data_IF_656464659517
#
_entry.id   IF_656464659517
#
_cell.length_a   1.000
_cell.length_b   1.000
_cell.length_c   1.000
_cell.angle_alpha   90.00
_cell.angle_beta   90.00
_cell.angle_gamma   90.00
#
_symmetry.space_group_name_H-M   'P 1'
#
loop_
_entity.id
_entity.type
_entity.pdbx_description
1 polymer ?
#
# COMPACT_ATOMS: atom_id res chain seq x y z
N UNK A 1 -29.92 42.29 -29.89
CA UNK A 1 -28.11 41.74 -28.97
C UNK A 1 -28.28 40.45 -28.26
N UNK A 2 -28.22 39.68 -29.41
CA UNK A 2 -27.81 38.47 -28.25
C UNK A 2 -26.92 38.60 -27.23
N UNK A 3 -27.03 38.00 -26.41
CA UNK A 3 -25.48 38.17 -25.48
C UNK A 3 -25.29 36.77 -25.50
N UNK A 4 -23.89 37.15 -26.13
CA UNK A 4 -23.33 35.78 -26.58
C UNK A 4 -23.00 35.14 -24.96
N UNK A 5 -22.81 33.98 -25.18
CA UNK A 5 -22.80 32.89 -24.05
C UNK A 5 -21.46 32.95 -24.02
N UNK A 6 -20.78 33.12 -22.52
CA UNK A 6 -19.46 32.93 -22.46
C UNK A 6 -18.96 31.52 -22.31
N UNK A 7 -18.07 31.00 -23.42
CA UNK A 7 -17.32 29.62 -22.84
C UNK A 7 -17.12 29.80 -21.84
N UNK A 8 -17.42 28.68 -20.76
CA UNK A 8 -16.28 29.07 -19.01
C UNK A 8 -16.27 27.57 -18.51
N UNK A 9 -16.85 26.49 -19.59
CA UNK A 9 -16.62 25.24 -19.12
C UNK A 9 -18.06 24.56 -18.23
N UNK A 10 -18.73 25.54 -17.80
CA UNK A 10 -20.08 25.68 -17.11
C UNK A 10 -21.61 25.65 -17.76
N UNK A 11 -21.38 27.09 -18.11
CA UNK A 11 -22.50 27.48 -18.54
C UNK A 11 -22.31 26.83 -20.79
N UNK A 12 -21.26 27.14 -21.10
CA UNK A 12 -21.17 26.58 -22.03
C UNK A 12 -19.88 25.75 -22.69
N UNK A 13 -19.86 24.90 -23.21
CA UNK A 13 -18.36 24.21 -23.71
C UNK A 13 -17.39 24.99 -24.28
N UNK A 14 -16.00 25.05 -23.68
CA UNK A 14 -15.26 25.19 -24.31
C UNK A 14 -14.69 24.79 -25.65
N UNK A 15 -14.12 26.21 -26.51
CA UNK A 15 -13.72 26.15 -27.91
C UNK A 15 -13.50 24.63 -28.00
N UNK A 16 -13.79 23.98 -29.05
CA UNK A 16 -13.11 22.89 -29.62
C UNK A 16 -12.65 21.60 -27.79
N UNK A 17 -13.62 22.22 -27.14
CA UNK A 17 -13.77 20.50 -26.20
C UNK A 17 -15.28 20.13 -26.64
N UNK A 18 -15.41 18.97 -25.98
CA UNK A 18 -16.96 18.18 -26.20
C UNK A 18 -18.33 19.03 -25.53
N UNK A 19 -19.10 19.21 -26.15
CA UNK A 19 -20.26 19.51 -26.27
C UNK A 19 -21.03 18.50 -24.82
N UNK A 20 -20.73 17.43 -24.10
CA UNK A 20 -21.43 16.48 -23.42
C UNK A 20 -21.22 17.42 -22.16
N UNK A 21 -22.01 17.09 -21.14
CA UNK A 21 -22.68 17.99 -20.09
C UNK A 21 -22.60 16.75 -18.87
N UNK A 22 -21.11 16.57 -18.02
CA UNK A 22 -21.07 15.85 -16.92
C UNK A 22 -21.40 15.90 -15.74
N UNK A 23 -23.18 15.39 -15.78
CA UNK A 23 -24.22 16.07 -14.19
C UNK A 23 -22.95 15.97 -13.20
N UNK A 24 -22.46 14.72 -12.96
CA UNK A 24 -21.76 14.12 -11.79
C UNK A 24 -20.82 15.65 -11.03
N UNK A 25 -19.81 16.45 -12.33
CA UNK A 25 -18.97 17.03 -12.44
C UNK A 25 -19.77 18.60 -12.66
N UNK A 26 -21.23 18.80 -12.82
CA UNK A 26 -21.33 19.80 -13.08
C UNK A 26 -20.43 21.08 -13.56
N UNK A 27 -20.20 19.94 -15.16
CA UNK A 27 -19.67 21.10 -15.90
C UNK A 27 -19.67 19.73 -17.62
N UNK A 28 -19.09 20.99 -17.99
CA UNK A 28 -18.60 20.38 -19.50
C UNK A 28 -17.95 19.37 -20.14
N UNK A 29 -17.72 18.54 -20.50
CA UNK A 29 -16.53 17.31 -20.88
C UNK A 29 -15.40 18.28 -21.22
N UNK A 30 -14.22 18.19 -20.95
CA UNK A 30 -12.49 18.85 -21.09
C UNK A 30 -12.38 17.78 -22.31
N UNK A 31 -12.58 17.19 -22.98
CA UNK A 31 -11.81 16.28 -23.92
C UNK A 31 -11.98 16.95 -25.57
N UNK A 32 -10.86 16.72 -26.62
CA UNK A 32 -10.68 17.73 -27.37
C UNK A 32 -11.70 16.70 -28.50
N UNK A 33 -12.55 17.80 -29.58
CA UNK A 33 -13.08 17.11 -30.35
C UNK A 33 -11.98 16.90 -31.64
N UNK A 34 -12.62 16.06 -32.37
CA UNK A 34 -12.45 16.20 -34.09
C UNK A 34 -12.80 16.80 -34.59
N UNK A 35 -12.03 17.81 -35.77
CA UNK A 35 -12.51 18.76 -36.49
C UNK A 35 -13.72 18.14 -37.04
N UNK A 36 -14.81 19.44 -36.53
CA UNK A 36 -16.13 19.69 -37.34
C UNK A 36 -16.69 18.38 -36.46
N UNK A 37 -16.91 18.09 -35.41
CA UNK A 37 -17.28 17.21 -34.36
C UNK A 37 -17.97 18.08 -33.05
N UNK A 38 -18.86 17.29 -32.71
CA UNK A 38 -19.57 18.27 -31.32
C UNK A 38 -19.30 17.73 -30.09
N UNK A 39 -18.98 16.58 -29.79
CA UNK A 39 -18.43 15.60 -29.07
C UNK A 39 -17.02 14.38 -29.05
N UNK A 40 -16.58 14.32 -27.74
CA UNK A 40 -15.38 13.64 -28.21
C UNK A 40 -15.43 11.70 -28.15
N UNK A 41 -14.28 11.44 -28.74
CA UNK A 41 -14.50 10.27 -29.29
C UNK A 41 -15.33 9.16 -28.04
N UNK A 42 -15.33 9.20 -26.43
CA UNK A 42 -16.51 8.51 -25.43
C UNK A 42 -17.28 8.81 -25.20
N UNK A 43 -17.91 10.50 -25.89
CA UNK A 43 -19.40 11.05 -25.59
C UNK A 43 -19.96 11.27 -26.87
N UNK A 44 -19.33 10.41 -28.28
CA UNK A 44 -20.64 10.87 -29.90
C UNK A 44 -20.81 9.54 -30.09
N UNK A 45 -21.34 9.00 -29.03
CA UNK A 45 -22.66 7.77 -28.97
C UNK A 45 -24.10 9.10 -29.23
N UNK A 46 -24.07 10.05 -28.85
CA UNK A 46 -24.95 10.61 -29.33
C UNK A 46 -25.15 11.49 -30.44
N UNK A 47 -24.25 11.71 -31.22
CA UNK A 47 -24.52 12.21 -32.69
C UNK A 47 -24.73 11.21 -33.42
N UNK A 48 -26.03 11.13 -34.41
CA UNK A 48 -26.70 10.52 -35.37
C UNK A 48 -25.52 10.33 -36.78
N UNK A 49 -24.34 10.54 -36.83
CA UNK A 49 -23.66 11.33 -37.93
C UNK A 49 -22.32 10.20 -37.48
N UNK A 50 -22.02 9.08 -36.83
CA UNK A 50 -21.14 8.29 -36.65
C UNK A 50 -21.24 6.61 -37.05
N UNK A 51 -21.48 5.99 -38.28
CA UNK A 51 -21.10 5.20 -38.89
C UNK A 51 -20.52 4.07 -38.03
N UNK A 52 -19.83 4.08 -36.93
CA UNK A 52 -19.16 3.32 -36.32
C UNK A 52 -19.82 3.20 -34.79
N UNK A 53 -20.81 1.71 -34.94
CA UNK A 53 -21.29 1.13 -33.79
C UNK A 53 -19.89 0.71 -32.61
N UNK A 54 -20.97 1.61 -31.33
CA UNK A 54 -20.16 0.71 -29.94
C UNK A 54 -20.86 0.67 -29.07
N UNK A 55 -20.65 -0.62 -28.02
CA UNK A 55 -20.91 -1.67 -27.51
C UNK A 55 -20.50 -1.50 -26.35
N UNK A 56 -21.45 -1.70 -24.85
CA UNK A 56 -20.50 -2.16 -23.84
C UNK A 56 -19.69 -3.37 -23.70
N UNK A 57 -18.49 -2.94 -22.95
CA UNK A 57 -17.30 -4.09 -23.45
C UNK A 57 -17.95 -4.91 -22.37
N UNK A 58 -17.61 -6.55 -23.15
CA UNK A 58 -18.33 -7.36 -22.21
C UNK A 58 -17.55 -7.96 -21.24
N UNK A 59 -15.99 -7.61 -20.88
CA UNK A 59 -15.71 -7.43 -19.62
C UNK A 59 -15.45 -6.21 -18.49
N UNK A 60 -16.47 -5.52 -18.87
CA UNK A 60 -16.60 -4.46 -17.66
C UNK A 60 -17.76 -3.35 -18.67
N UNK A 61 -18.94 -3.58 -17.77
CA UNK A 61 -20.01 -2.63 -18.26
C UNK A 61 -20.00 -1.19 -18.18
N UNK A 62 -19.14 -0.83 -17.29
CA UNK A 62 -18.98 0.90 -17.06
C UNK A 62 -18.17 1.35 -18.27
N UNK A 63 -17.73 0.93 -19.61
CA UNK A 63 -16.96 1.21 -20.56
C UNK A 63 -17.79 1.30 -21.85
N UNK A 64 -17.31 1.80 -23.24
CA UNK A 64 -18.27 1.33 -24.08
C UNK A 64 -16.93 1.09 -25.15
N UNK A 65 -17.04 0.50 -26.53
CA UNK A 65 -15.84 0.44 -27.28
C UNK A 65 -16.60 -0.03 -28.82
N UNK A 66 -15.80 0.56 -29.80
CA UNK A 66 -16.50 0.48 -31.09
C UNK A 66 -16.56 -1.28 -31.38
N UNK A 67 -17.40 -1.66 -32.00
CA UNK A 67 -17.43 -3.08 -32.48
C UNK A 67 -16.76 -3.51 -33.04
N UNK A 68 -16.46 -2.62 -34.26
CA UNK A 68 -14.76 -3.42 -35.51
C UNK A 68 -13.93 -3.20 -34.18
N UNK A 69 -13.88 -2.76 -33.48
CA UNK A 69 -12.43 -2.65 -32.62
C UNK A 69 -12.39 -3.25 -31.31
N UNK A 70 -13.69 -4.24 -31.01
CA UNK A 70 -13.28 -5.04 -29.73
C UNK A 70 -12.54 -6.15 -29.79
N UNK A 71 -12.50 -7.00 -30.85
CA UNK A 71 -10.99 -7.34 -30.57
C UNK A 71 -9.64 -7.22 -30.42
N UNK A 72 -9.44 -5.86 -30.54
CA UNK A 72 -7.79 -5.19 -30.67
C UNK A 72 -8.59 -4.42 -28.69
N UNK A 73 -9.52 -4.17 -28.60
CA UNK A 73 -9.37 -3.43 -27.16
C UNK A 73 -9.76 -4.97 -26.21
N UNK A 74 -10.35 -6.05 -25.97
CA UNK A 74 -10.10 -6.91 -25.30
C UNK A 74 -8.63 -7.34 -24.88
N UNK A 75 -7.75 -7.50 -26.12
CA UNK A 75 -6.09 -7.56 -25.95
C UNK A 75 -5.34 -6.57 -24.59
N UNK A 76 -5.70 -5.39 -24.68
CA UNK A 76 -5.34 -4.45 -24.11
C UNK A 76 -6.66 -3.86 -22.77
N UNK A 77 -7.60 -4.35 -22.38
CA UNK A 77 -8.75 -4.10 -21.78
C UNK A 77 -8.11 -4.15 -20.02
N UNK A 78 -8.62 -3.06 -19.27
CA UNK A 78 -7.63 -2.95 -17.87
C UNK A 78 -8.74 -3.76 -17.28
N UNK A 79 -10.13 -4.17 -17.86
CA UNK A 79 -10.46 -5.11 -16.70
C UNK A 79 -10.39 -6.79 -17.26
N UNK A 80 -9.59 -6.70 -18.39
CA UNK A 80 -9.19 -8.34 -18.45
C UNK A 80 -8.59 -8.68 -17.06
N UNK A 81 -8.35 -10.14 -16.60
CA UNK A 81 -7.68 -10.50 -15.60
C UNK A 81 -6.70 -11.00 -16.03
N UNK A 82 -5.41 -10.63 -15.38
CA UNK A 82 -4.23 -10.39 -15.36
C UNK A 82 -3.87 -11.79 -14.22
N UNK A 83 -3.07 -12.52 -15.02
CA UNK A 83 -2.11 -13.43 -14.23
C UNK A 83 -1.34 -13.19 -13.07
N UNK A 84 -2.06 -13.76 -11.99
CA UNK A 84 -1.67 -13.64 -10.39
C UNK A 84 -0.32 -13.79 -10.24
N UNK A 85 0.60 -12.98 -9.74
CA UNK A 85 2.23 -12.61 -9.32
C UNK A 85 2.00 -13.72 -8.37
N UNK A 86 3.66 -14.68 -7.95
CA UNK A 86 4.11 -15.65 -7.35
C UNK A 86 3.59 -15.14 -5.79
N UNK A 87 3.57 -14.02 -4.94
CA UNK A 87 3.05 -13.54 -4.06
C UNK A 87 2.11 -12.91 -3.85
N UNK A 88 1.04 -13.70 -4.64
CA UNK A 88 -0.17 -13.19 -4.82
C UNK A 88 -0.99 -14.39 -3.80
N UNK A 89 -1.53 -14.04 -2.53
CA UNK A 89 -1.84 -15.21 -1.82
C UNK A 89 -3.31 -14.83 -1.54
N UNK A 90 -4.41 -14.93 -1.94
CA UNK A 90 -5.86 -14.80 -1.34
C UNK A 90 -5.96 -14.47 0.05
N UNK A 91 -6.50 -13.22 0.34
CA UNK A 91 -7.07 -12.94 1.67
C UNK A 91 -5.84 -13.17 2.97
N UNK A 92 -4.33 -13.62 2.84
CA UNK A 92 -3.60 -13.62 3.84
C UNK A 92 -3.55 -12.83 4.71
N UNK A 93 -3.51 -11.68 4.43
CA UNK A 93 -3.45 -10.75 5.45
C UNK A 93 -4.68 -9.73 5.73
N UNK A 94 -5.82 -10.33 5.22
CA UNK A 94 -7.70 -10.36 5.51
C UNK A 94 -7.64 -10.46 6.87
N UNK A 95 -7.29 -11.12 7.49
CA UNK A 95 -7.61 -11.74 9.25
C UNK A 95 -7.80 -13.06 9.45
N UNK A 96 -8.28 -13.38 10.89
CA UNK A 96 -8.55 -14.33 11.07
C UNK A 96 -10.38 -13.59 10.85
N UNK A 97 -11.22 -14.91 10.30
CA UNK A 97 -12.74 -14.97 9.58
C UNK A 97 -13.32 -14.38 10.68
N UNK A 98 -13.47 -13.41 11.66
CA UNK A 98 -14.17 -13.07 13.17
C UNK A 98 -15.99 -13.14 12.60
N UNK A 99 -16.32 -13.66 11.15
CA UNK A 99 -18.11 -13.66 11.12
C UNK A 99 -18.12 -13.75 9.14
N UNK A 100 -17.89 -15.00 9.00
CA UNK A 100 -18.75 -15.32 7.92
C UNK A 100 -20.13 -15.38 7.98
N UNK A 101 -20.62 -15.51 9.07
CA UNK A 101 -22.10 -15.46 9.28
C UNK A 101 -22.77 -14.73 10.29
N UNK A 102 -21.83 -13.35 10.26
CA UNK A 102 -22.56 -12.16 10.62
C UNK A 102 -22.84 -11.42 9.19
N UNK A 103 -24.15 -11.35 8.86
CA UNK A 103 -24.86 -10.78 8.50
C UNK A 103 -24.29 -9.16 8.98
N UNK A 104 -23.31 -8.96 7.91
CA UNK A 104 -23.36 -6.80 8.17
C UNK A 104 -24.07 -6.08 7.75
N UNK A 105 -25.24 -6.17 8.50
CA UNK A 105 -26.49 -5.18 7.92
C UNK A 105 -25.74 -3.52 8.36
N UNK A 106 -25.18 -2.80 7.36
CA UNK A 106 -24.43 -1.65 7.80
C UNK A 106 -25.47 -0.91 8.83
N UNK A 107 -25.78 -1.05 9.53
CA UNK A 107 -26.61 -0.40 10.55
C UNK A 107 -26.14 1.39 10.50
N UNK A 108 -26.88 2.35 10.08
CA UNK A 108 -26.43 3.92 9.95
C UNK A 108 -26.53 4.04 11.75
N UNK A 109 -25.28 5.00 12.20
CA UNK A 109 -25.45 5.80 13.12
C UNK A 109 -26.85 6.28 13.84
N UNK A 110 -27.38 6.96 12.61
CA UNK A 110 -28.81 7.47 12.64
C UNK A 110 -29.72 6.05 13.46
N UNK A 111 -29.97 5.15 13.53
CA UNK A 111 -30.48 4.03 13.73
C UNK A 111 -30.38 3.77 15.25
N UNK A 112 -29.08 4.09 16.00
CA UNK A 112 -29.16 3.68 17.29
C UNK A 112 -30.11 4.15 17.96
N UNK A 113 -30.84 4.16 19.34
CA UNK A 113 -31.01 4.82 20.17
C UNK A 113 -29.91 5.46 20.48
N UNK A 114 -30.27 6.27 21.26
CA UNK A 114 -29.45 7.47 22.74
C UNK A 114 -28.61 6.48 23.59
N UNK A 115 -29.41 5.57 23.97
CA UNK A 115 -28.97 4.67 25.25
C UNK A 115 -28.20 3.44 24.79
N UNK A 116 -28.62 2.77 23.34
CA UNK A 116 -27.29 1.90 23.01
C UNK A 116 -26.22 3.01 22.66
N UNK A 117 -26.14 4.23 22.22
CA UNK A 117 -24.88 5.32 21.95
C UNK A 117 -23.85 5.03 23.42
N UNK A 118 -24.89 5.46 24.64
CA UNK A 118 -24.36 5.90 25.75
C UNK A 118 -23.61 4.25 26.14
N UNK A 119 -24.11 3.20 26.14
CA UNK A 119 -24.33 1.96 26.35
C UNK A 119 -21.97 1.84 25.22
N UNK A 120 -22.07 2.36 24.14
CA UNK A 120 -21.38 1.73 23.28
C UNK A 120 -19.90 2.53 23.98
N UNK A 121 -20.21 4.09 24.29
CA UNK A 121 -19.05 5.14 24.78
C UNK A 121 -18.82 4.49 26.20
N UNK A 122 -19.69 4.10 27.31
CA UNK A 122 -19.21 3.22 28.41
C UNK A 122 -18.57 2.04 28.45
N UNK A 123 -18.99 1.27 27.12
CA UNK A 123 -17.89 -0.34 26.71
C UNK A 123 -16.35 0.54 26.35
N UNK A 124 -16.89 1.43 25.58
CA UNK A 124 -15.30 2.13 24.58
C UNK A 124 -14.55 2.67 25.84
N UNK A 125 -15.24 3.74 26.76
CA UNK A 125 -14.68 4.28 27.74
C UNK A 125 -13.48 3.12 28.44
N UNK A 126 -14.02 2.02 28.89
CA UNK A 126 -13.49 0.67 29.85
C UNK A 126 -12.72 -0.15 29.18
N UNK A 127 -13.23 -0.03 27.56
CA UNK A 127 -11.90 -0.69 26.65
C UNK A 127 -10.57 0.28 26.71
N UNK A 128 -10.53 1.48 26.77
CA UNK A 128 -9.31 2.26 26.82
C UNK A 128 -8.97 2.64 28.19
N UNK A 129 -9.38 2.17 29.24
CA UNK A 129 -9.08 2.43 30.46
C UNK A 129 -7.67 1.88 30.86
N UNK A 130 -6.86 2.65 31.04
CA UNK A 130 -5.11 1.51 31.22
C UNK A 130 -4.25 1.71 29.98
N UNK A 131 -5.01 2.00 28.94
CA UNK A 131 -4.70 1.85 27.68
C UNK A 131 -3.74 3.93 27.69
N UNK A 132 -3.37 4.49 28.60
CA UNK A 132 -2.80 5.62 28.86
C UNK A 132 -1.64 5.85 28.30
N UNK A 133 -0.71 5.24 26.82
CA UNK A 133 0.47 5.44 26.39
C UNK A 133 0.07 6.98 25.70
N UNK A 134 1.16 7.86 26.56
CA UNK A 134 1.34 9.52 25.88
C UNK A 134 1.50 9.72 24.77
N UNK A 135 0.87 10.24 23.62
CA UNK A 135 0.48 10.15 22.21
C UNK A 135 2.31 10.84 22.51
N UNK A 136 3.13 10.35 21.53
CA UNK A 136 4.33 11.38 21.06
C UNK A 136 4.61 11.79 19.85
N UNK A 137 3.96 13.23 19.84
CA UNK A 137 3.95 13.64 18.43
C UNK A 137 5.56 13.82 18.00
N UNK A 138 5.69 13.57 16.68
CA UNK A 138 7.91 13.63 16.59
C UNK A 138 7.06 14.47 15.05
N UNK A 139 7.29 15.72 14.65
CA UNK A 139 7.80 16.06 13.20
C UNK A 139 9.42 16.66 13.01
N UNK A 140 9.80 15.83 12.19
CA UNK A 140 11.46 15.70 12.17
C UNK A 140 11.06 16.47 10.43
N UNK A 141 12.28 16.93 10.32
CA UNK A 141 12.92 16.79 8.73
C UNK A 141 14.48 16.53 8.32
N UNK A 142 14.15 15.82 7.03
CA UNK A 142 15.40 15.80 6.68
C UNK A 142 16.22 16.66 5.72
N UNK A 143 17.33 16.79 5.59
CA UNK A 143 18.41 17.62 4.39
C UNK A 143 17.86 17.49 3.25
N UNK A 144 17.84 15.98 2.62
CA UNK A 144 16.99 15.73 1.59
C UNK A 144 16.07 16.69 0.85
N UNK A 145 15.15 17.05 1.38
CA UNK A 145 14.30 17.63 1.11
C UNK A 145 14.03 19.31 1.35
N UNK A 146 14.76 19.69 2.03
CA UNK A 146 15.10 21.20 2.37
C UNK A 146 15.32 22.01 0.79
N UNK A 147 15.55 22.14 -0.18
CA UNK A 147 15.24 22.42 -1.22
C UNK A 147 14.60 22.13 -2.09
N UNK A 148 13.42 21.25 -2.03
CA UNK A 148 12.25 20.95 -2.69
C UNK A 148 11.42 21.97 -1.42
N UNK A 149 11.26 21.47 -0.14
CA UNK A 149 10.70 22.72 0.73
C UNK A 149 10.92 23.80 0.42
N UNK A 150 12.12 24.86 0.10
CA UNK A 150 11.84 26.08 -0.54
C UNK A 150 11.95 26.44 -1.93
N UNK A 151 11.41 25.78 -2.89
CA UNK A 151 11.37 26.04 -3.94
C UNK A 151 9.76 26.73 -4.20
N UNK A 152 10.26 27.98 -4.67
CA UNK A 152 8.83 29.00 -5.04
C UNK A 152 7.91 28.21 -6.57
N UNK A 153 8.14 27.63 -7.03
CA UNK A 153 7.69 27.15 -7.60
C UNK A 153 6.46 26.09 -7.18
N UNK A 154 6.38 25.59 -5.94
CA UNK A 154 5.48 24.72 -5.46
C UNK A 154 4.35 25.47 -5.14
N UNK A 155 3.36 24.79 -5.05
CA UNK A 155 1.89 25.64 -4.89
C UNK A 155 1.76 24.42 -3.29
N UNK A 156 0.68 25.45 -2.62
CA UNK A 156 0.31 24.89 -1.24
C UNK A 156 0.27 23.23 -1.11
N UNK A 157 -0.45 22.74 -2.21
CA UNK A 157 -0.61 21.72 -2.54
C UNK A 157 0.59 20.62 -2.26
N UNK A 158 1.15 21.19 -3.04
CA UNK A 158 2.87 20.63 -3.00
C UNK A 158 3.75 20.50 -1.76
N UNK A 159 3.58 21.53 -1.21
CA UNK A 159 4.11 21.94 0.23
C UNK A 159 3.79 20.96 1.17
N UNK A 160 2.35 20.83 1.08
CA UNK A 160 1.72 20.08 2.02
C UNK A 160 2.37 18.52 2.09
N UNK A 161 2.76 18.28 0.94
CA UNK A 161 2.92 16.48 0.48
C UNK A 161 4.39 16.58 1.21
N UNK A 162 5.19 17.29 0.71
CA UNK A 162 6.62 17.79 0.25
C UNK A 162 6.83 17.63 2.21
N UNK A 163 6.43 18.67 2.63
CA UNK A 163 6.51 18.20 4.70
C UNK A 163 5.80 16.99 5.40
N UNK A 164 5.13 16.42 4.88
CA UNK A 164 5.06 15.63 5.03
C UNK A 164 5.64 14.16 4.81
N UNK A 165 6.46 13.91 3.84
CA UNK A 165 7.05 13.19 3.28
C UNK A 165 8.86 13.60 4.07
N UNK A 166 8.97 14.86 4.59
CA UNK A 166 10.35 15.50 4.93
C UNK A 166 10.29 14.75 6.98
N UNK A 167 9.13 14.36 7.17
CA UNK A 167 8.62 14.39 8.28
C UNK A 167 8.92 12.89 8.21
N UNK A 168 8.20 11.52 7.93
CA UNK A 168 8.33 10.64 7.50
C UNK A 168 9.91 10.42 7.40
N UNK A 169 10.48 10.66 6.24
CA UNK A 169 12.05 11.05 6.08
C UNK A 169 13.09 10.89 7.38
N UNK A 170 12.92 11.97 7.80
CA UNK A 170 13.03 12.61 9.18
C UNK A 170 13.34 11.61 10.42
N UNK A 171 12.12 11.39 10.80
CA UNK A 171 12.14 10.20 11.96
C UNK A 171 12.69 9.06 11.11
N UNK A 172 12.52 8.20 10.35
CA UNK A 172 13.55 6.81 9.74
C UNK A 172 15.06 6.82 10.05
N UNK A 173 15.50 8.68 9.86
CA UNK A 173 16.71 8.83 10.20
C UNK A 173 17.03 9.18 11.27
N UNK A 174 15.95 9.59 12.41
CA UNK A 174 16.18 9.35 13.77
C UNK A 174 15.73 8.16 14.87
N UNK A 175 15.42 6.83 13.72
CA UNK A 175 15.16 5.65 14.35
C UNK A 175 16.36 4.56 13.52
N UNK A 176 17.22 5.29 13.30
CA UNK A 176 18.30 4.55 12.63
C UNK A 176 17.56 3.43 10.85
N UNK A 177 17.11 3.81 11.09
CA UNK A 177 16.47 3.01 9.53
C UNK A 177 16.74 3.51 7.93
N UNK A 178 17.18 4.43 7.84
CA UNK A 178 18.01 5.51 6.88
C UNK A 178 18.84 4.02 7.16
N UNK A 179 20.00 3.35 5.93
CA UNK A 179 21.18 3.11 5.79
C UNK A 179 21.16 2.20 4.89
N UNK A 180 22.56 1.48 4.52
CA UNK A 180 23.19 0.43 3.76
C UNK A 180 22.36 -0.96 3.84
N UNK A 181 22.19 -2.01 3.20
CA UNK A 181 21.83 -3.29 2.80
C UNK A 181 20.71 -3.64 3.82
N UNK A 182 19.46 -2.77 2.66
CA UNK A 182 18.04 -2.46 3.49
C UNK A 182 16.94 -2.60 2.33
N UNK A 183 15.78 -3.58 2.45
CA UNK A 183 15.00 -3.46 1.77
C UNK A 183 13.86 -2.55 2.13
N UNK A 184 13.27 -1.28 1.62
CA UNK A 184 12.62 -0.41 2.04
C UNK A 184 11.04 -0.78 1.14
N UNK A 185 10.09 -0.93 2.02
CA UNK A 185 8.79 -1.59 0.92
C UNK A 185 7.89 -0.47 1.29
N UNK A 186 7.46 0.14 0.41
CA UNK A 186 6.52 1.23 0.68
C UNK A 186 4.99 0.74 -0.19
N UNK A 187 4.03 0.86 1.15
CA UNK A 187 2.80 0.53 1.48
C UNK A 187 1.81 1.63 0.87
N UNK A 188 1.23 1.43 -0.31
CA UNK A 188 0.10 2.51 -0.87
C UNK A 188 0.74 3.35 -1.39
N UNK A 189 1.93 2.92 -2.27
CA UNK A 189 2.88 3.85 -2.91
C UNK A 189 2.65 4.89 -4.30
N UNK A 190 1.28 5.12 -4.57
CA UNK A 190 0.69 5.83 -5.40
C UNK A 190 1.76 6.24 -6.31
N UNK A 191 1.91 7.41 -6.03
CA UNK A 191 3.23 7.95 -7.74
C UNK A 191 4.87 7.41 -7.10
N UNK A 192 4.86 6.54 -6.08
CA UNK A 192 6.87 6.78 -5.50
C UNK A 192 7.22 7.43 -5.16
N UNK A 193 6.36 8.48 -4.74
CA UNK A 193 7.36 9.83 -4.19
C UNK A 193 8.02 9.62 -2.68
N UNK A 194 7.48 8.59 -1.53
CA UNK A 194 8.06 8.79 -1.00
C UNK A 194 9.82 7.90 -0.84
N UNK A 195 9.84 6.74 -1.41
CA UNK A 195 10.86 6.06 -1.81
C UNK A 195 11.71 7.03 -2.70
N UNK A 196 11.17 8.02 -3.91
CA UNK A 196 11.94 8.99 -4.15
C UNK A 196 13.12 9.94 -3.46
N UNK A 197 12.17 10.12 -2.00
CA UNK A 197 12.83 10.88 -0.99
C UNK A 197 13.83 9.91 -0.52
N UNK A 198 13.33 9.31 -0.10
CA UNK A 198 14.29 8.13 0.59
C UNK A 198 15.70 7.62 0.21
N UNK A 199 15.22 7.59 -1.04
CA UNK A 199 16.73 7.10 -2.09
C UNK A 199 17.61 8.49 -1.71
N UNK A 200 17.33 9.52 -2.30
CA UNK A 200 17.50 11.00 -1.99
C UNK A 200 18.48 10.91 -0.50
N UNK A 201 17.52 10.25 0.38
CA UNK A 201 18.07 10.52 1.80
C UNK A 201 19.67 9.56 2.17
N UNK A 202 19.17 8.76 1.32
CA UNK A 202 20.01 7.11 0.92
C UNK A 202 21.31 7.37 0.00
N UNK A 203 21.81 8.68 -0.52
CA UNK A 203 22.76 8.48 -1.55
C UNK A 203 23.63 7.69 -1.60
N UNK A 204 24.49 7.62 -0.43
CA UNK A 204 26.23 7.11 0.17
C UNK A 204 25.76 5.71 0.17
N UNK A 205 24.24 5.38 0.42
CA UNK A 205 24.08 3.64 0.93
C UNK A 205 23.92 2.99 -0.38
N UNK A 206 24.59 1.77 0.16
CA UNK A 206 24.60 0.60 -0.92
C UNK A 206 23.85 -0.61 -0.79
N UNK A 207 23.55 -1.02 -1.42
CA UNK A 207 22.48 -1.88 -1.52
C UNK A 207 21.35 -2.00 -1.15
N UNK A 208 20.83 -1.15 -1.57
CA UNK A 208 19.30 -0.49 -1.19
C UNK A 208 18.32 -1.26 -2.09
N UNK A 209 17.34 -1.77 -1.59
CA UNK A 209 16.38 -2.14 -2.49
C UNK A 209 14.68 -1.55 -2.10
N UNK A 210 14.11 -0.84 -3.11
CA UNK A 210 12.94 -0.19 -2.86
C UNK A 210 11.81 -0.84 -3.66
N UNK A 211 10.45 -1.69 -2.87
CA UNK A 211 9.43 -2.33 -3.53
C UNK A 211 8.27 -1.44 -3.10
N UNK A 212 7.59 -0.97 -4.40
CA UNK A 212 6.85 -0.63 -4.32
C UNK A 212 5.44 -0.87 -4.69
N UNK A 213 4.21 -0.93 -3.42
CA UNK A 213 3.33 -1.92 -3.02
C UNK A 213 2.36 -0.75 -3.26
N UNK A 214 1.44 -0.97 -4.35
CA UNK A 214 -0.17 -0.19 -5.45
C UNK A 214 -1.48 -1.22 -5.74
N UNK A 215 -2.36 -1.25 -5.23
CA UNK A 215 -3.61 -1.92 -6.14
C UNK A 215 -3.72 -1.35 -7.48
N UNK A 216 -3.83 0.22 -7.34
CA UNK A 216 -3.81 0.62 -8.58
C UNK A 216 -3.35 1.14 -9.67
N UNK A 217 -3.10 1.04 -10.90
CA UNK A 217 -2.62 2.07 -11.67
C UNK A 217 -2.30 3.08 -11.81
N UNK A 218 -0.98 3.82 -11.53
CA UNK A 218 -1.43 5.02 -11.24
C UNK A 218 -0.55 6.04 -12.38
N UNK A 219 -0.95 6.71 -13.11
CA UNK A 219 -0.04 7.93 -13.54
C UNK A 219 1.32 8.65 -13.07
N UNK A 220 2.19 9.05 -14.18
CA UNK A 220 3.56 9.68 -13.39
C UNK A 220 4.15 9.04 -12.64
N UNK A 221 4.37 8.11 -12.45
CA UNK A 221 5.15 7.56 -11.34
C UNK A 221 6.28 8.16 -11.81
N UNK A 222 7.16 8.31 -10.26
CA UNK A 222 8.59 8.84 -10.16
C UNK A 222 9.56 7.38 -10.47
N UNK A 223 9.30 6.37 -10.38
CA UNK A 223 10.07 5.03 -10.89
C UNK A 223 11.19 5.06 -11.81
N UNK A 224 11.08 5.64 -12.80
CA UNK A 224 11.60 5.88 -13.90
C UNK A 224 12.77 6.82 -13.88
N UNK A 225 12.89 7.33 -12.87
CA UNK A 225 13.78 8.41 -12.37
C UNK A 225 14.61 7.80 -11.14
N UNK A 226 14.77 7.10 -10.61
CA UNK A 226 15.48 6.32 -9.63
C UNK A 226 16.14 4.84 -10.04
N UNK A 227 16.39 5.04 -11.25
CA UNK A 227 17.35 4.31 -11.79
C UNK A 227 18.84 4.30 -11.46
N UNK A 228 19.84 3.74 -10.96
CA UNK A 228 21.19 3.68 -10.69
C UNK A 228 21.32 2.82 -10.52
N UNK A 229 23.08 2.61 -10.18
CA UNK A 229 23.88 1.40 -10.25
C UNK A 229 23.55 0.38 -8.90
N UNK A 230 22.94 0.93 -7.62
CA UNK A 230 23.43 0.62 -6.46
C UNK A 230 22.43 0.73 -5.61
N UNK A 231 20.97 0.70 -6.65
CA UNK A 231 19.75 0.86 -5.96
C UNK A 231 18.55 0.38 -7.24
N UNK A 232 17.47 -1.22 -6.50
CA UNK A 232 16.58 -1.62 -7.50
C UNK A 232 15.44 -1.13 -6.84
N UNK A 233 14.63 -0.41 -8.12
CA UNK A 233 12.72 -0.13 -7.54
C UNK A 233 12.33 -1.04 -8.65
N UNK A 234 11.17 -1.70 -7.70
CA UNK A 234 10.61 -2.97 -8.66
C UNK A 234 9.25 -2.29 -7.56
N UNK A 235 8.19 -2.77 -8.68
CA UNK A 235 6.58 -1.95 -8.35
C UNK A 235 5.78 -3.15 -8.65
N UNK A 236 5.35 -3.63 -7.26
CA UNK A 236 4.32 -4.63 -7.50
C UNK A 236 2.93 -4.19 -7.86
N UNK A 237 2.02 -4.56 -8.49
CA UNK A 237 0.90 -4.03 -8.84
C UNK A 237 -0.28 -5.07 -7.60
N UNK A 238 -0.38 -5.11 -6.26
CA UNK A 238 -1.30 -6.08 -5.62
C UNK A 238 -1.74 -5.62 -4.22
N UNK A 239 -3.09 -5.97 -4.32
CA UNK A 239 -3.45 -5.44 -3.14
C UNK A 239 -2.60 -5.99 -1.56
N UNK A 240 -2.57 -5.04 -0.70
CA UNK A 240 -1.63 -5.37 0.57
C UNK A 240 -2.96 -6.75 0.92
N UNK A 241 -3.86 -6.74 1.19
CA UNK A 241 -4.88 -8.09 1.48
C UNK A 241 -4.11 -9.43 1.00
N UNK A 242 -3.69 -9.41 -0.62
CA UNK A 242 -3.30 -10.65 -0.56
C UNK A 242 -1.78 -10.86 -1.11
N UNK A 243 -0.80 -9.70 -0.31
CA UNK A 243 0.60 -9.77 -1.20
C UNK A 243 1.42 -10.63 -0.25
N UNK A 244 1.97 -11.56 -0.14
CA UNK A 244 2.90 -12.48 0.83
C UNK A 244 3.95 -12.23 0.42
N UNK A 245 4.98 -11.02 1.27
CA UNK A 245 6.22 -10.79 0.91
C UNK A 245 7.10 -12.22 1.68
N UNK A 246 7.08 -13.46 1.74
CA UNK A 246 7.40 -14.36 1.40
C UNK A 246 8.10 -14.90 0.12
N UNK A 247 6.90 -14.63 -0.81
CA UNK A 247 7.19 -15.14 -1.87
C UNK A 247 7.98 -13.77 -3.38
N UNK A 248 8.01 -12.91 -2.52
CA UNK A 248 8.56 -11.72 -3.48
C UNK A 248 10.19 -12.38 -3.71
N UNK A 249 10.73 -12.61 -4.96
CA UNK A 249 11.89 -12.98 -5.28
C UNK A 249 13.13 -12.28 -4.90
N UNK A 250 12.91 -10.92 -4.73
CA UNK A 250 13.60 -9.80 -4.36
C UNK A 250 14.29 -10.05 -3.11
N UNK A 251 13.32 -10.57 -2.54
CA UNK A 251 13.51 -10.67 -1.05
C UNK A 251 14.12 -12.05 -0.35
N UNK A 252 13.51 -12.76 -0.95
CA UNK A 252 14.02 -14.28 -1.24
C UNK A 252 15.69 -14.61 -1.55
N UNK A 253 15.98 -13.52 -2.25
CA UNK A 253 17.59 -13.61 -3.08
C UNK A 253 18.25 -13.40 -2.12
N UNK A 254 17.94 -11.79 -1.78
CA UNK A 254 18.64 -11.03 -1.42
C UNK A 254 18.73 -10.83 0.56
N UNK A 255 17.71 -11.60 1.03
CA UNK A 255 17.66 -11.51 2.25
C UNK A 255 18.08 -10.14 3.18
N UNK A 256 17.44 -9.36 2.51
CA UNK A 256 17.82 -8.42 3.68
C UNK A 256 16.75 -7.70 4.24
N UNK A 257 17.37 -7.25 5.50
CA UNK A 257 16.18 -6.29 6.64
C UNK A 257 15.06 -5.29 6.18
N UNK A 258 13.94 -5.63 6.14
CA UNK A 258 12.74 -5.06 5.77
C UNK A 258 12.10 -3.85 6.98
N UNK A 259 12.47 -2.72 6.05
CA UNK A 259 11.76 -1.44 6.32
C UNK A 259 10.75 -1.02 5.65
N UNK A 260 9.05 -1.00 6.31
CA UNK A 260 8.27 -0.98 5.97
C UNK A 260 7.52 0.70 6.10
N UNK A 261 7.52 1.07 4.95
CA UNK A 261 6.61 2.68 5.35
C UNK A 261 5.59 3.14 4.60
N UNK A 262 4.93 3.71 5.36
CA UNK A 262 3.48 4.79 4.42
C UNK A 262 2.94 5.54 4.96
N UNK A 263 2.73 6.40 3.57
CA UNK A 263 1.87 7.86 3.57
C UNK A 263 0.94 8.11 3.99
N UNK A 264 -0.23 7.09 3.61
CA UNK A 264 -1.77 7.42 3.44
C UNK A 264 -1.97 6.14 3.56
N UNK A 265 -1.45 5.49 4.44
CA UNK A 265 -2.34 4.18 5.09
C UNK A 265 -2.35 4.46 5.50
N UNK A 266 -4.12 3.91 6.10
CA UNK A 266 -5.12 4.31 7.10
C UNK A 266 -6.10 3.50 6.87
N UNK A 267 -6.94 3.22 8.22
CA UNK A 267 -8.35 2.44 8.15
C UNK A 267 -7.22 0.47 8.06
N UNK A 268 -8.40 0.04 7.63
CA UNK A 268 -7.94 -1.15 7.74
C UNK A 268 -6.60 -1.61 6.68
N UNK A 269 -6.42 -0.41 5.88
CA UNK A 269 -4.75 -1.16 5.15
C UNK A 269 -3.50 -0.41 6.27
N UNK A 270 -3.86 -0.15 7.40
CA UNK A 270 -2.81 -0.03 8.30
C UNK A 270 -2.46 -1.32 8.91
N UNK A 271 -3.80 -1.93 9.23
CA UNK A 271 -4.09 -3.52 9.63
C UNK A 271 -3.17 -4.84 8.52
N UNK A 272 -3.93 -4.48 7.42
CA UNK A 272 -3.17 -5.66 6.32
C UNK A 272 -1.65 -5.12 6.28
N UNK A 273 -0.89 -4.27 6.38
CA UNK A 273 0.39 -4.08 6.32
C UNK A 273 0.95 -3.81 7.34
N UNK A 274 0.51 -3.98 8.46
CA UNK A 274 1.23 -4.66 9.61
C UNK A 274 1.01 -6.10 9.92
N UNK A 275 0.00 -7.20 9.22
CA UNK A 275 0.68 -8.12 8.86
C UNK A 275 1.54 -8.69 8.22
N UNK A 276 0.97 -8.08 6.92
CA UNK A 276 1.88 -8.70 6.10
C UNK A 276 3.40 -8.66 6.15
N UNK A 277 4.12 -7.65 7.71
CA UNK A 277 5.09 -7.51 7.62
C UNK A 277 5.29 -8.41 8.96
N UNK A 278 4.33 -8.40 9.70
CA UNK A 278 4.91 -8.87 11.37
C UNK A 278 4.32 -10.83 11.15
N UNK A 279 3.46 -11.13 11.22
CA UNK A 279 3.06 -12.58 10.75
C UNK A 279 3.56 -13.31 9.98
N UNK A 280 5.33 -13.33 9.97
CA UNK A 280 5.84 -14.58 9.32
C UNK A 280 6.52 -15.03 10.31
N UNK A 281 7.05 -14.61 11.75
CA UNK A 281 7.94 -15.33 12.74
C UNK A 281 7.33 -16.61 12.99
N UNK A 282 6.40 -17.50 12.79
CA UNK A 282 5.69 -18.54 13.04
C UNK A 282 5.83 -19.81 11.94
N UNK A 283 6.96 -19.59 10.84
CA UNK A 283 7.14 -20.22 9.29
C UNK A 283 8.05 -21.12 9.60
N UNK A 284 8.82 -21.49 10.90
CA UNK A 284 10.11 -21.96 10.35
C UNK A 284 10.11 -22.91 11.30
N UNK A 285 9.23 -23.97 11.14
CA UNK A 285 9.46 -25.15 11.63
C UNK A 285 7.79 -25.95 11.21
N UNK A 286 7.58 -26.55 10.08
CA UNK A 286 7.07 -27.40 9.62
C UNK A 286 7.85 -28.44 8.62
N UNK A 287 9.07 -29.27 9.43
CA UNK A 287 9.75 -29.99 8.38
C UNK A 287 8.99 -31.01 7.74
N UNK A 288 8.68 -31.61 6.98
CA UNK A 288 9.11 -33.08 6.34
C UNK A 288 8.55 -33.92 6.90
N UNK A 289 6.93 -34.26 7.57
CA UNK A 289 6.40 -35.34 7.63
C UNK A 289 5.91 -36.22 6.91
N UNK A 290 6.10 -37.01 5.87
CA UNK A 290 5.55 -38.30 5.31
C UNK A 290 4.20 -38.17 4.82
N UNK A 291 3.77 -38.29 3.94
CA UNK A 291 2.66 -38.90 3.15
C UNK A 291 3.18 -40.17 2.69
N UNK A 292 3.69 -41.62 2.64
CA UNK A 292 4.19 -42.54 2.32
C UNK A 292 2.96 -43.32 1.90
N UNK A 293 2.41 -44.14 0.90
CA UNK A 293 1.88 -44.95 -0.03
C UNK A 293 1.53 -44.33 -1.60
N UNK A 294 2.22 -44.81 -2.74
CA UNK A 294 1.82 -46.29 -3.24
C UNK A 294 2.99 -46.44 -4.14
N UNK A 295 3.72 -47.46 -3.97
CA UNK A 295 4.49 -48.30 -5.22
C UNK A 295 3.81 -48.15 -6.85
N UNK A 296 4.61 -47.95 -7.44
CA UNK A 296 4.86 -48.55 -8.74
C UNK A 296 6.60 -48.67 -9.06
N UNK A 297 7.43 -49.63 -9.63
CA UNK A 297 8.44 -49.53 -9.93
C UNK A 297 9.00 -49.04 -11.54
N UNK A 298 10.05 -48.58 -11.86
CA UNK A 298 10.90 -49.10 -12.88
C UNK A 298 12.45 -48.73 -12.31
N UNK A 299 13.36 -49.21 -12.93
CA UNK A 299 14.69 -49.18 -12.48
C UNK A 299 15.63 -48.39 -13.35
N UNK A 300 16.73 -47.70 -12.43
CA UNK A 300 18.75 -47.30 -12.45
C UNK A 300 19.05 -47.28 -14.11
N UNK A 301 20.37 -46.57 -14.33
CA UNK A 301 20.83 -46.67 -13.42
C UNK A 301 21.83 -45.04 -13.07
N UNK A 302 22.24 -44.37 -12.36
CA UNK A 302 23.66 -43.96 -11.64
C UNK A 302 24.29 -43.55 -12.80
N UNK A 303 24.59 -42.04 -12.50
CA UNK A 303 25.74 -41.44 -12.12
C UNK A 303 26.19 -40.79 -11.09
N UNK A 304 27.56 -41.31 -10.43
CA UNK A 304 28.22 -40.59 -9.03
C UNK A 304 28.49 -39.68 -9.64
N UNK A 305 28.92 -37.95 -8.82
CA UNK A 305 29.95 -37.75 -8.30
C UNK A 305 29.62 -36.89 -7.12
N UNK A 306 30.60 -37.13 -6.08
CA UNK A 306 31.32 -37.04 -5.52
C UNK A 306 31.23 -35.28 -4.33
N UNK A 307 31.00 -35.43 -3.55
CA UNK A 307 31.24 -34.72 -2.17
C UNK A 307 31.68 -33.51 -2.40
N UNK A 308 31.36 -32.43 -2.30
CA UNK A 308 32.21 -31.14 -2.43
C UNK A 308 31.39 -30.55 -0.59
N UNK A 309 32.71 -30.33 0.23
CA UNK A 309 32.43 -29.90 1.49
C UNK A 309 31.90 -28.54 1.43
N UNK A 310 30.90 -28.45 2.42
CA UNK A 310 30.01 -26.89 2.31
C UNK A 310 29.79 -26.92 3.69
N UNK A 311 30.54 -25.55 4.25
CA UNK A 311 30.32 -25.09 5.69
C UNK A 311 28.83 -25.27 5.87
N UNK A 312 28.15 -25.50 7.37
CA UNK A 312 27.68 -25.63 8.49
C UNK A 312 26.52 -24.51 8.27
N UNK A 313 25.48 -23.88 7.85
CA UNK A 313 24.55 -23.38 7.32
C UNK A 313 23.87 -23.05 9.11
N UNK A 314 24.29 -22.02 9.29
CA UNK A 314 24.13 -21.55 10.88
C UNK A 314 22.62 -20.94 11.05
N UNK A 315 21.68 -21.60 11.45
CA UNK A 315 20.26 -21.31 11.82
C UNK A 315 20.33 -20.23 12.48
N UNK A 316 19.37 -19.24 12.14
CA UNK A 316 19.09 -18.22 12.84
C UNK A 316 17.40 -17.72 13.12
N UNK A 317 17.22 -17.74 13.97
CA UNK A 317 15.61 -17.30 14.40
C UNK A 317 16.37 -15.74 15.15
N UNK A 318 15.94 -14.99 14.10
CA UNK A 318 15.85 -13.70 14.41
C UNK A 318 15.32 -13.05 13.75
N UNK A 319 14.11 -11.30 14.41
CA UNK A 319 13.64 -10.60 13.50
C UNK A 319 14.20 -10.05 11.77
N UNK A 320 13.21 -10.79 11.08
CA UNK A 320 13.02 -10.26 9.50
C UNK A 320 12.77 -8.57 9.06
N UNK A 321 12.09 -8.10 10.44
CA UNK A 321 11.74 -6.70 10.32
C UNK A 321 12.70 -5.70 11.18
N UNK A 322 13.16 -5.05 10.31
CA UNK A 322 14.07 -4.06 10.94
C UNK A 322 13.59 -2.94 11.40
N UNK A 323 12.16 -2.72 11.01
CA UNK A 323 11.37 -1.40 12.16
C UNK A 323 10.22 -1.22 11.16
N UNK A 324 9.47 -0.71 11.31
CA UNK A 324 7.85 -0.76 10.78
C UNK A 324 7.79 1.25 11.43
N UNK A 325 7.71 1.97 10.07
CA UNK A 325 7.15 3.53 10.27
C UNK A 325 6.20 3.69 9.64
N UNK A 326 5.02 3.98 10.91
CA UNK A 326 3.57 4.57 9.10
C UNK A 326 3.35 5.71 10.02
N UNK A 327 3.25 7.06 8.76
CA UNK A 327 3.03 8.29 9.04
C UNK A 327 1.38 8.16 9.04
N UNK A 328 0.23 8.42 10.47
CA UNK A 328 -1.05 8.54 10.06
C UNK A 328 -1.15 10.02 9.49
N UNK A 329 -2.08 10.87 8.59
CA UNK A 329 -2.47 11.91 8.58
C UNK A 329 -3.65 11.87 9.18
N UNK A 330 -3.78 12.91 10.44
CA UNK A 330 -4.84 12.88 10.91
C UNK A 330 -5.33 14.61 10.24
N UNK A 331 -6.01 14.88 9.00
CA UNK A 331 -6.58 16.34 9.07
C UNK A 331 -8.31 15.10 8.91
N UNK A 332 -9.17 15.72 10.22
CA UNK A 332 -10.72 15.76 10.50
C UNK A 332 -10.83 16.60 9.54
N UNK A 333 -11.17 16.34 8.05
CA UNK A 333 -12.10 16.72 7.74
C UNK A 333 -12.85 16.65 8.25
N UNK A 334 -13.80 17.35 8.81
CA UNK A 334 -15.23 17.30 9.82
C UNK A 334 -16.26 17.58 8.18
N UNK A 335 -16.98 16.53 7.70
CA UNK A 335 -17.58 16.38 6.97
C UNK A 335 -17.93 14.51 6.56
N UNK A 336 -18.91 14.18 7.89
CA UNK A 336 -18.94 12.66 8.04
C UNK A 336 -18.21 11.94 8.43
N UNK A 337 -18.70 11.37 9.75
CA UNK A 337 -17.81 10.12 10.45
C UNK A 337 -17.96 8.53 10.09
N UNK A 338 -16.87 8.33 9.79
CA UNK A 338 -16.20 7.03 10.13
C UNK A 338 -15.45 6.76 11.11
N UNK A 339 -16.02 6.20 11.97
CA UNK A 339 -15.25 5.81 13.34
C UNK A 339 -14.74 4.07 13.05
N UNK A 340 -13.52 4.28 12.52
CA UNK A 340 -12.93 2.68 12.81
C UNK A 340 -11.93 3.08 14.06
N UNK A 341 -12.00 2.35 14.93
CA UNK A 341 -10.53 2.63 16.20
C UNK A 341 -10.05 0.90 15.74
N UNK A 342 -8.51 1.48 15.58
CA UNK A 342 -7.48 0.76 15.88
C UNK A 342 -7.82 -0.14 17.02
N UNK A 343 -7.96 -1.50 17.21
CA UNK A 343 -7.51 -2.31 17.99
C UNK A 343 -6.07 -2.86 17.57
N UNK A 344 -5.40 -2.64 18.55
CA UNK A 344 -3.84 -3.11 18.84
C UNK A 344 -3.83 -4.40 19.19
N UNK A 345 -2.90 -5.21 18.82
CA UNK A 345 -2.52 -6.75 19.17
C UNK A 345 -1.81 -6.27 20.14
N UNK A 346 -2.26 -6.91 21.29
CA UNK A 346 -1.22 -6.41 22.28
C UNK A 346 -0.54 -8.45 22.41
N UNK A 347 0.83 -7.90 22.61
CA UNK A 347 2.28 -8.72 22.88
C UNK A 347 1.72 -10.01 23.87
N UNK A 348 1.29 -10.96 23.00
CA UNK A 348 1.73 -12.53 23.11
C UNK A 348 3.35 -12.62 24.14
N UNK A 349 3.71 -12.87 24.81
CA UNK A 349 4.12 -13.68 26.04
C UNK A 349 3.63 -14.06 26.94
N UNK A 350 3.60 -15.38 27.03
CA UNK A 350 2.72 -16.35 28.50
C UNK A 350 3.66 -15.51 29.92
N UNK A 351 3.10 -15.65 30.98
CA UNK A 351 3.89 -15.11 32.38
C UNK A 351 3.61 -17.13 32.88
N UNK A 352 4.00 -17.89 32.25
CA UNK A 352 3.91 -19.47 33.09
C UNK A 352 5.73 -18.40 34.30
N UNK A 353 4.33 -18.76 35.48
CA UNK A 353 5.93 -19.11 36.83
C UNK A 353 6.32 -20.35 36.71
N UNK A 354 7.75 -20.22 36.77
CA UNK A 354 8.42 -21.24 37.58
C UNK A 354 9.70 -20.78 38.42
N UNK A 355 9.66 -21.12 39.34
CA UNK A 355 10.98 -21.25 40.27
C UNK A 355 12.25 -22.09 40.45
N UNK A 356 13.10 -21.89 40.08
CA UNK A 356 14.46 -22.55 40.62
C UNK A 356 15.67 -23.19 39.96
N UNK A 357 16.64 -22.69 39.96
CA UNK A 357 18.07 -23.44 39.98
C UNK A 357 19.01 -23.23 38.96
N UNK A 358 20.14 -22.36 38.30
CA UNK A 358 21.14 -22.63 38.47
C UNK A 358 21.88 -22.85 36.93
N UNK A 359 22.88 -21.99 36.81
CA UNK A 359 24.45 -22.27 36.27
C UNK A 359 24.08 -21.29 34.86
N UNK A 360 25.12 -20.45 34.67
CA UNK A 360 26.14 -19.86 34.11
C UNK A 360 25.83 -19.99 32.41
N UNK A 361 26.04 -18.46 31.81
CA UNK A 361 26.94 -18.10 30.83
C UNK A 361 26.50 -17.84 29.63
N UNK A 362 26.11 -16.62 29.21
CA UNK A 362 26.23 -16.55 27.34
C UNK A 362 25.81 -15.14 27.61
N UNK A 363 25.36 -13.88 27.47
CA UNK A 363 25.23 -12.72 26.97
C UNK A 363 24.69 -12.85 25.27
N UNK A 364 23.44 -13.24 24.78
CA UNK A 364 22.93 -13.00 23.31
C UNK A 364 22.72 -11.50 23.24
N UNK A 365 23.06 -10.75 22.72
CA UNK A 365 22.26 -9.20 22.60
C UNK A 365 21.02 -9.63 21.75
N UNK A 366 19.82 -9.16 22.24
CA UNK A 366 18.73 -8.91 21.65
C UNK A 366 18.06 -7.66 21.38
N UNK A 367 18.27 -7.53 20.14
CA UNK A 367 17.71 -6.00 19.57
C UNK A 367 15.94 -6.39 19.17
N UNK A 368 15.23 -5.30 20.09
CA UNK A 368 13.54 -5.43 20.11
C UNK A 368 13.10 -4.60 18.89
N UNK A 369 12.26 -5.23 17.70
CA UNK A 369 11.67 -4.69 16.73
C UNK A 369 11.25 -3.20 17.64
N UNK A 370 11.34 -2.23 16.99
CA UNK A 370 10.75 -0.68 17.38
C UNK A 370 9.48 -1.40 15.78
N UNK A 371 8.51 -0.54 16.73
CA UNK A 371 7.12 -0.33 15.91
C UNK A 371 6.95 0.93 16.64
N UNK A 372 7.20 2.13 16.02
CA UNK A 372 6.69 3.37 16.70
C UNK A 372 5.68 3.57 15.70
N UNK A 373 4.27 4.18 16.41
CA UNK A 373 2.87 4.66 15.38
C UNK A 373 2.75 6.41 15.33
N UNK A 374 3.83 6.76 14.68
CA UNK A 374 3.71 8.50 14.29
C UNK A 374 2.28 9.16 13.93
N UNK A 375 1.91 10.09 14.56
CA UNK A 375 0.90 11.20 13.99
C UNK A 375 1.64 12.51 13.62
N UNK A 376 1.07 12.78 12.31
CA UNK A 376 1.41 14.32 11.93
C UNK A 376 -0.01 15.20 12.13
N UNK A 377 -0.06 16.13 12.82
CA UNK A 377 -0.51 17.22 12.67
C UNK A 377 -0.09 18.58 11.83
N UNK A 378 -0.79 19.57 11.51
CA UNK A 378 -0.58 20.83 10.91
C UNK A 378 -1.10 21.71 11.69
N UNK A 379 0.05 22.95 12.12
CA UNK A 379 -0.39 24.05 12.81
C UNK A 379 -0.72 24.86 11.67
N UNK A 380 -1.47 25.53 11.52
CA UNK A 380 -2.30 26.77 10.85
C UNK A 380 -1.58 27.46 11.21
N UNK A 381 -0.69 28.65 10.96
CA UNK A 381 -0.05 29.90 10.52
C UNK A 381 -0.67 30.45 9.74
#
# INVERSE_FOLDING_TARGET
MECAVVADNVAAPLPGRCAYFVERKKRYCKMVVGGGKAYCGEHANGDAGSDRKRISCPLDDKHTVYEDSLAKHLKKCNSKEKPKPLYYVKDINAGPDWDKNAVSDKVSLADYSREDMEQLLQKLKLAVKGLSLPHRESISTHPALHDALNDPKNGDFACKHLKQQASIVGNMASLDLLGSRRCVVEFGAGRGKLSHWIRTALQEAQDVHFLLVERSTTRFKVDGKNKGRDCTFERMQVDIQHLDLSKVPLLQEKRLPVVGVGKHLCGSATDLALRCLLERSSWSEDKDEEDSKDNVDDELPLRKTERGEGQAVAEWGGDWCAGVTVATVGDWCVHRPVLSSPLRLAALRGAELLPGAGLRGGRVPSFPAHVELGHVRHEQS
#
